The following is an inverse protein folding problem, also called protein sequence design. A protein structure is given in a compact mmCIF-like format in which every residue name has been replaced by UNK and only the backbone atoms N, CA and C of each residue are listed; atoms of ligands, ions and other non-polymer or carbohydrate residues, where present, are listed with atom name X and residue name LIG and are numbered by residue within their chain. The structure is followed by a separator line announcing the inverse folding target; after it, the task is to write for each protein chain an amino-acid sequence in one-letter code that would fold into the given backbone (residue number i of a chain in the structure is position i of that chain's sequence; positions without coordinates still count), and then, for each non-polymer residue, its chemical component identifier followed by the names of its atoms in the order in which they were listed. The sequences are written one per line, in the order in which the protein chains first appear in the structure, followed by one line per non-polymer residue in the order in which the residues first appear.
data_IF_814812832523
#
_entry.id   IF_814812832523
#
_cell.length_a   1.000
_cell.length_b   1.000
_cell.length_c   1.000
_cell.angle_alpha   90.00
_cell.angle_beta   90.00
_cell.angle_gamma   90.00
#
_symmetry.space_group_name_H-M   'P 1'
#
loop_
_entity.id
_entity.type
_entity.pdbx_description
1 polymer ?
#
# COMPACT_ATOMS: atom_id res chain seq x y z
N UNK A 1 -5.54 -19.01 60.19
CA UNK A 1 -5.15 -19.70 59.21
C UNK A 1 -5.46 -19.18 57.71
N UNK A 2 -4.10 -18.77 57.39
CA UNK A 2 -3.84 -17.95 56.28
C UNK A 2 -4.68 -18.26 54.78
N UNK A 3 -4.87 -17.43 54.86
CA UNK A 3 -5.66 -16.89 53.01
C UNK A 3 -4.37 -17.36 52.27
N UNK A 4 -4.27 -18.14 51.40
CA UNK A 4 -3.47 -18.54 49.92
C UNK A 4 -3.68 -17.27 48.92
N UNK A 5 -3.10 -16.52 48.83
CA UNK A 5 -3.23 -15.74 47.62
C UNK A 5 -3.10 -16.19 46.58
N UNK A 6 -3.63 -16.76 45.66
CA UNK A 6 -3.44 -17.03 44.90
C UNK A 6 -2.85 -16.14 43.63
N UNK A 7 -1.54 -15.58 43.05
CA UNK A 7 -0.90 -14.76 42.70
C UNK A 7 -0.79 -15.10 41.17
N UNK A 8 -2.26 -15.00 40.40
CA UNK A 8 -2.07 -14.41 39.23
C UNK A 8 -1.14 -13.37 38.38
N UNK A 9 -0.47 -14.19 37.89
CA UNK A 9 0.84 -14.03 37.24
C UNK A 9 0.70 -13.51 35.72
N UNK A 10 0.13 -12.28 35.78
CA UNK A 10 0.24 -11.46 34.45
C UNK A 10 1.18 -12.58 33.52
N UNK A 11 0.74 -13.35 32.34
CA UNK A 11 1.94 -13.43 31.77
C UNK A 11 1.86 -12.49 30.65
N UNK A 12 3.01 -12.08 30.78
CA UNK A 12 3.59 -11.35 30.28
C UNK A 12 3.76 -11.83 28.81
N UNK A 13 2.86 -11.22 27.47
CA UNK A 13 2.38 -11.67 26.48
C UNK A 13 4.44 -11.30 25.70
N UNK A 14 4.83 -12.45 25.14
CA UNK A 14 5.75 -11.98 24.47
C UNK A 14 5.55 -11.30 23.16
N UNK A 15 5.70 -10.02 23.16
CA UNK A 15 5.29 -9.28 22.04
C UNK A 15 6.30 -10.30 20.57
N UNK A 16 6.01 -10.67 20.15
CA UNK A 16 6.66 -11.58 19.00
C UNK A 16 7.45 -10.59 17.70
N UNK A 17 7.95 -11.08 16.94
CA UNK A 17 9.01 -9.96 16.31
C UNK A 17 7.34 -8.90 15.23
N UNK A 18 7.97 -7.69 15.87
CA UNK A 18 6.62 -6.72 15.28
C UNK A 18 6.91 -7.14 13.79
N UNK A 19 4.97 -6.57 13.63
CA UNK A 19 5.49 -6.27 11.96
C UNK A 19 5.74 -5.32 11.23
N UNK A 20 6.21 -5.87 10.21
CA UNK A 20 6.99 -4.41 9.67
C UNK A 20 5.58 -3.75 8.47
N UNK A 21 5.95 -2.86 8.36
CA UNK A 21 4.84 -1.70 7.99
C UNK A 21 5.61 -1.10 6.50
N UNK A 22 5.72 -1.29 5.44
CA UNK A 22 6.06 -0.61 4.24
C UNK A 22 5.36 -0.24 2.85
N UNK A 23 5.27 0.96 2.58
CA UNK A 23 4.43 1.84 1.73
C UNK A 23 5.18 2.20 0.80
N UNK A 24 4.69 1.45 -0.55
CA UNK A 24 4.89 1.33 -1.58
C UNK A 24 4.35 3.37 -2.15
N UNK A 25 5.63 3.83 -2.76
CA UNK A 25 5.45 5.24 -3.13
C UNK A 25 5.25 5.14 -4.64
N UNK A 26 5.01 6.24 -5.04
CA UNK A 26 4.63 6.60 -6.58
C UNK A 26 4.08 5.13 -7.41
N UNK A 27 3.63 4.32 -7.11
CA UNK A 27 2.70 3.59 -7.49
C UNK A 27 4.02 2.05 -8.15
N UNK A 28 5.04 2.12 -7.36
CA UNK A 28 6.10 1.06 -7.32
C UNK A 28 6.37 0.86 -6.62
N UNK A 29 6.93 -0.74 -6.41
CA UNK A 29 7.54 -1.41 -5.08
C UNK A 29 8.82 -1.86 -5.81
N UNK A 30 10.02 -1.54 -4.41
CA UNK A 30 11.33 -1.67 -4.92
C UNK A 30 11.61 -2.88 -4.18
N UNK A 31 12.18 -4.04 -4.44
CA UNK A 31 11.99 -5.57 -4.00
C UNK A 31 13.26 -5.25 -3.35
N UNK A 32 14.52 -4.48 -3.32
CA UNK A 32 15.25 -4.39 -2.35
C UNK A 32 15.08 -3.86 -1.09
N UNK A 33 14.07 -2.64 -1.14
CA UNK A 33 13.74 -1.85 0.05
C UNK A 33 12.35 -2.57 1.15
N UNK A 34 12.35 -3.70 0.42
CA UNK A 34 11.39 -4.21 1.27
C UNK A 34 12.00 -5.42 1.31
N UNK A 35 12.73 -6.07 0.76
CA UNK A 35 13.47 -7.10 1.72
C UNK A 35 14.52 -6.56 2.69
N UNK A 36 15.07 -5.64 2.53
CA UNK A 36 16.02 -5.23 3.88
C UNK A 36 14.86 -4.53 4.94
N UNK A 37 13.78 -3.61 4.71
CA UNK A 37 12.93 -3.61 5.54
C UNK A 37 12.95 -4.76 6.62
N UNK A 38 11.96 -6.23 5.95
CA UNK A 38 11.89 -7.32 6.52
C UNK A 38 12.80 -8.04 7.17
N UNK A 39 13.95 -7.73 6.61
CA UNK A 39 15.14 -8.95 6.87
C UNK A 39 15.62 -8.20 7.97
N UNK A 40 15.81 -6.81 8.49
CA UNK A 40 15.60 -5.98 9.66
C UNK A 40 16.82 -6.64 10.41
N UNK A 41 18.36 -6.50 9.95
CA UNK A 41 19.61 -6.45 10.69
C UNK A 41 19.76 -7.53 11.53
N UNK A 42 19.18 -8.98 11.65
CA UNK A 42 19.38 -9.94 12.82
C UNK A 42 19.18 -11.41 11.57
N UNK A 43 19.29 -11.07 10.85
CA UNK A 43 18.82 -12.18 9.71
C UNK A 43 18.13 -13.04 9.30
N UNK A 44 16.60 -12.57 9.83
CA UNK A 44 15.37 -13.32 9.78
C UNK A 44 14.46 -12.34 9.10
N UNK A 45 13.39 -13.24 8.48
CA UNK A 45 12.35 -12.38 8.20
C UNK A 45 11.25 -12.01 9.13
N UNK A 46 11.00 -10.99 8.94
CA UNK A 46 9.79 -10.11 10.24
C UNK A 46 8.68 -10.28 9.04
N UNK A 47 7.44 -10.65 9.64
CA UNK A 47 6.18 -10.61 8.80
C UNK A 47 5.94 -9.28 8.38
N UNK A 48 5.42 -8.84 7.08
CA UNK A 48 5.26 -7.70 6.30
C UNK A 48 4.03 -7.01 5.73
N UNK A 49 3.55 -6.56 6.19
CA UNK A 49 2.48 -5.74 5.69
C UNK A 49 2.77 -4.76 4.52
N UNK A 50 2.01 -4.65 3.64
CA UNK A 50 3.18 -3.95 2.38
C UNK A 50 1.57 -2.84 1.87
N UNK A 51 1.58 -1.95 2.06
CA UNK A 51 0.27 -1.15 1.52
C UNK A 51 0.77 -0.28 0.13
N UNK A 52 0.20 -0.48 -0.64
CA UNK A 52 0.17 0.18 -2.17
C UNK A 52 -1.24 1.00 -2.78
N UNK A 53 -0.35 2.52 -2.07
CA UNK A 53 -1.40 3.40 -2.39
C UNK A 53 -1.32 4.11 -4.10
N UNK A 54 -2.67 3.80 -4.82
CA UNK A 54 -2.85 3.85 -5.65
C UNK A 54 -4.01 5.12 -6.53
N UNK A 55 -3.73 5.26 -7.48
CA UNK A 55 -4.98 6.40 -7.93
C UNK A 55 -4.97 5.88 -9.69
N UNK A 56 -6.14 5.07 -9.64
CA UNK A 56 -6.64 4.51 -11.06
C UNK A 56 -7.44 4.63 -11.37
N UNK A 57 -7.37 6.36 -11.79
CA UNK A 57 -8.76 7.13 -12.40
C UNK A 57 -8.58 8.65 -11.91
N UNK A 58 -9.21 9.71 -12.68
CA UNK A 58 -9.38 10.83 -12.32
C UNK A 58 -10.44 10.97 -11.57
N UNK A 59 -11.70 11.41 -12.00
CA UNK A 59 -12.70 11.04 -11.57
C UNK A 59 -13.62 10.12 -11.23
N UNK A 60 -13.29 9.45 -12.10
CA UNK A 60 -14.26 7.94 -11.80
C UNK A 60 -13.17 6.95 -12.06
N UNK A 61 -13.18 5.88 -11.39
CA UNK A 61 -12.18 4.39 -11.84
C UNK A 61 -12.31 4.13 -13.12
N UNK A 62 -11.19 4.23 -14.07
CA UNK A 62 -10.98 3.26 -15.35
C UNK A 62 -11.18 2.05 -15.18
N UNK A 63 -12.35 1.66 -16.06
CA UNK A 63 -12.98 0.34 -16.05
C UNK A 63 -11.75 -0.83 -16.72
N UNK A 64 -10.35 -0.27 -17.42
CA UNK A 64 -9.26 -0.76 -17.65
C UNK A 64 -8.53 -1.50 -16.32
N UNK A 65 -8.68 -0.96 -15.35
CA UNK A 65 -8.28 -1.57 -14.07
C UNK A 65 -9.09 -2.27 -13.25
N UNK A 66 -10.79 -2.54 -13.63
CA UNK A 66 -11.46 -3.67 -13.21
C UNK A 66 -11.22 -5.22 -13.06
N UNK A 67 -10.00 -5.55 -13.94
CA UNK A 67 -9.71 -6.73 -14.00
C UNK A 67 -8.67 -7.09 -12.98
N UNK A 68 -7.92 -5.97 -12.79
CA UNK A 68 -6.64 -5.87 -11.85
C UNK A 68 -6.90 -5.90 -10.61
N UNK A 69 -8.20 -5.22 -10.24
CA UNK A 69 -8.17 -5.05 -8.90
C UNK A 69 -9.04 -6.39 -8.50
N UNK A 70 -10.09 -6.64 -9.10
CA UNK A 70 -10.36 -8.26 -8.97
C UNK A 70 -9.24 -9.54 -9.07
N UNK A 71 -8.22 -9.31 -9.45
CA UNK A 71 -7.19 -9.86 -10.05
C UNK A 71 -6.27 -9.99 -8.31
N UNK A 72 -5.58 -9.07 -7.88
CA UNK A 72 -5.08 -8.33 -6.53
C UNK A 72 -5.57 -9.13 -5.62
N UNK A 73 -7.32 -8.67 -5.40
CA UNK A 73 -7.74 -9.43 -4.32
C UNK A 73 -8.54 -10.68 -4.23
N UNK A 74 -7.73 -11.44 -5.15
CA UNK A 74 -7.38 -13.12 -5.25
C UNK A 74 -6.12 -13.57 -4.62
N UNK A 75 -5.14 -12.83 -4.80
CA UNK A 75 -3.84 -13.23 -4.27
C UNK A 75 -4.05 -13.46 -2.92
N UNK A 76 -3.37 -14.69 -2.36
CA UNK A 76 -3.41 -15.66 -0.89
C UNK A 76 -3.00 -14.82 0.41
N UNK A 77 -1.59 -13.37 -0.23
CA UNK A 77 -1.35 -11.95 0.42
C UNK A 77 -2.49 -11.00 0.41
N UNK A 78 -3.55 -10.77 -0.21
CA UNK A 78 -4.03 -9.76 0.01
C UNK A 78 -5.22 -9.48 0.75
N UNK A 79 -4.90 -8.70 2.17
CA UNK A 79 -5.52 -8.00 3.18
C UNK A 79 -6.33 -7.31 3.05
N UNK A 80 -7.07 -6.97 1.68
CA UNK A 80 -8.04 -6.40 1.67
C UNK A 80 -7.68 -4.92 0.61
N UNK A 81 -8.45 -3.69 0.67
CA UNK A 81 -8.27 -2.85 0.05
C UNK A 81 -9.22 -1.39 0.78
N UNK A 82 -7.99 -0.32 1.29
CA UNK A 82 -8.84 0.79 1.76
C UNK A 82 -9.00 1.58 0.60
N UNK A 83 -10.74 2.24 0.59
CA UNK A 83 -11.17 3.27 -0.43
C UNK A 83 -12.31 3.93 0.16
N UNK A 84 -13.06 3.64 -1.00
CA UNK A 84 -14.27 3.78 -0.77
C UNK A 84 -15.48 4.38 -1.91
N UNK A 85 -15.96 5.91 -1.24
CA UNK A 85 -16.77 7.13 -2.60
C UNK A 85 -16.40 7.95 -1.91
N UNK A 86 -16.51 9.32 -3.12
CA UNK A 86 -16.53 10.82 -2.45
C UNK A 86 -17.36 10.35 -1.05
N UNK A 87 -16.57 11.15 0.13
CA UNK A 87 -17.16 11.64 1.58
C UNK A 87 -17.46 10.17 1.92
N UNK A 88 -17.27 8.67 1.63
CA UNK A 88 -17.31 7.97 2.61
C UNK A 88 -15.95 6.44 2.45
N UNK A 89 -15.78 6.73 3.33
CA UNK A 89 -14.29 5.96 3.09
C UNK A 89 -15.07 3.88 3.70
N UNK A 90 -14.63 2.92 2.87
CA UNK A 90 -14.99 1.18 3.34
C UNK A 90 -13.35 0.25 3.03
N UNK A 91 -13.91 -0.42 3.67
CA UNK A 91 -12.50 -1.48 3.57
C UNK A 91 -12.98 -2.84 3.29
N UNK A 92 -12.78 -2.89 2.07
CA UNK A 92 -12.76 -3.72 0.71
C UNK A 92 -12.05 -5.49 1.38
N UNK A 93 -13.07 -6.79 1.52
CA UNK A 93 -12.73 -7.59 1.82
C UNK A 93 -12.55 -9.07 0.69
N UNK A 94 -13.06 -8.66 -0.45
CA UNK A 94 -13.47 -9.34 -1.63
C UNK A 94 -14.23 -9.01 -1.99
N UNK A 95 -14.22 -10.07 -3.28
CA UNK A 95 -15.89 -9.82 -4.62
C UNK A 95 -16.93 -10.56 -4.89
N UNK A 96 -17.74 -10.54 -5.37
CA UNK A 96 -18.38 -11.70 -6.18
C UNK A 96 -18.68 -11.14 -7.47
N UNK A 97 -18.72 -11.88 -8.27
CA UNK A 97 -18.59 -11.17 -10.04
C UNK A 97 -17.51 -9.79 -10.18
N UNK A 98 -18.53 -8.70 -9.97
CA UNK A 98 -18.12 -7.76 -10.60
C UNK A 98 -18.13 -6.28 -9.52
N UNK A 99 -18.61 -6.93 -7.83
CA UNK A 99 -18.78 -6.39 -7.08
C UNK A 99 -18.58 -6.79 -5.60
N UNK A 100 -17.59 -5.61 -4.83
CA UNK A 100 -16.41 -5.57 -3.95
C UNK A 100 -17.67 -5.52 -2.92
N UNK A 101 -16.84 -6.78 -2.02
CA UNK A 101 -17.41 -6.76 -0.48
C UNK A 101 -17.26 -5.78 0.59
N UNK A 102 -17.69 -5.60 1.47
CA UNK A 102 -16.75 -4.57 2.07
C UNK A 102 -17.56 -4.28 3.66
N UNK A 103 -16.89 -3.47 4.32
CA UNK A 103 -17.37 -3.24 6.23
C UNK A 103 -16.89 -1.69 5.89
N UNK A 104 -18.04 -0.59 6.40
CA UNK A 104 -18.67 0.43 6.44
C UNK A 104 -18.64 0.73 7.84
N UNK A 105 -17.27 1.60 8.02
CA UNK A 105 -17.53 2.07 9.45
C UNK A 105 -18.34 3.34 10.32
N UNK A 106 -19.46 3.98 8.78
CA UNK A 106 -20.15 5.36 8.94
C UNK A 106 -21.39 4.69 10.25
N UNK A 107 -20.89 3.90 11.07
CA UNK A 107 -21.72 3.87 12.09
C UNK A 107 -21.41 4.32 13.24
N UNK A 108 -22.11 5.00 14.24
CA UNK A 108 -21.24 5.46 15.80
C UNK A 108 -22.20 4.31 16.52
N UNK A 109 -20.96 3.89 17.60
CA UNK A 109 -21.33 2.63 18.64
C UNK A 109 -20.88 3.64 20.10
N UNK A 110 -21.46 3.13 21.16
CA UNK A 110 -21.10 3.69 22.05
C UNK A 110 -19.38 3.20 21.94
N UNK A 111 -18.81 3.81 23.21
CA UNK A 111 -17.07 3.86 23.53
C UNK A 111 -16.93 2.33 24.66
N UNK A 112 -16.75 1.78 24.35
CA UNK A 112 -16.29 0.61 25.22
C UNK A 112 -14.86 0.64 25.69
N UNK A 113 -15.25 0.34 26.83
CA UNK A 113 -13.22 0.07 27.96
C UNK A 113 -13.21 -1.42 27.55
N UNK A 114 -11.70 -1.77 27.76
CA UNK A 114 -11.46 -3.21 27.54
C UNK A 114 -12.34 -3.95 27.88
N UNK A 115 -12.86 -3.84 29.87
CA UNK A 115 -13.76 -5.07 30.39
C UNK A 115 -14.81 -4.92 29.94
N UNK A 116 -15.55 -4.74 29.39
CA UNK A 116 -16.57 -4.26 29.08
C UNK A 116 -17.42 -5.53 28.22
N UNK A 117 -18.09 -5.86 28.85
CA UNK A 117 -18.69 -7.36 28.32
C UNK A 117 -18.78 -7.51 26.52
N UNK A 118 -19.27 -6.50 26.14
CA UNK A 118 -19.82 -6.30 24.77
C UNK A 118 -18.38 -5.67 23.86
N UNK A 119 -17.07 -5.66 24.45
CA UNK A 119 -15.83 -5.46 23.73
C UNK A 119 -15.75 -6.50 22.74
N UNK A 120 -16.41 -8.10 22.61
CA UNK A 120 -16.35 -9.27 21.56
C UNK A 120 -17.63 -8.95 20.81
N UNK A 121 -18.46 -7.95 20.90
CA UNK A 121 -19.14 -8.40 19.85
C UNK A 121 -19.69 -7.23 19.63
N UNK A 122 -18.66 -5.60 19.94
CA UNK A 122 -18.60 -4.54 19.37
C UNK A 122 -18.39 -4.83 17.61
N UNK A 123 -17.77 -6.07 17.04
CA UNK A 123 -16.99 -5.92 15.82
C UNK A 123 -18.36 -5.91 14.65
N UNK A 124 -18.10 -4.92 13.45
CA UNK A 124 -18.85 -4.80 12.14
C UNK A 124 -20.47 -5.75 12.49
N UNK A 125 -21.74 -5.26 12.98
CA UNK A 125 -22.81 -5.75 13.56
C UNK A 125 -23.56 -5.68 12.41
N UNK A 126 -23.40 -5.49 10.75
CA UNK A 126 -23.77 -5.60 9.88
C UNK A 126 -23.78 -6.39 9.08
N UNK A 127 -25.14 -6.85 8.08
CA UNK A 127 -24.58 -7.69 6.69
C UNK A 127 -23.46 -7.27 5.83
N UNK A 128 -22.82 -8.10 5.60
CA UNK A 128 -21.57 -7.93 4.85
C UNK A 128 -22.33 -6.80 3.32
N UNK A 129 -21.86 -5.91 3.05
CA UNK A 129 -22.47 -5.36 1.74
C UNK A 129 -21.73 -5.09 0.69
N UNK A 130 -21.89 -4.54 -0.54
CA UNK A 130 -21.23 -4.84 -1.59
C UNK A 130 -22.05 -3.34 -2.66
N UNK A 131 -20.58 -3.19 -3.27
CA UNK A 131 -20.64 -1.89 -4.16
C UNK A 131 -20.17 -2.40 -5.92
N UNK A 132 -20.43 -2.05 -6.66
CA UNK A 132 -20.03 -2.31 -8.02
C UNK A 132 -18.64 -1.81 -8.16
N UNK A 133 -17.53 -2.31 -8.57
CA UNK A 133 -16.01 -1.88 -8.95
C UNK A 133 -16.04 -0.78 -9.40
N UNK A 134 -16.86 -0.33 -10.48
CA UNK A 134 -16.47 0.92 -11.03
C UNK A 134 -17.60 2.23 -10.25
N UNK A 135 -18.25 1.65 -9.44
CA UNK A 135 -18.73 3.13 -8.63
C UNK A 135 -18.19 3.28 -7.50
N UNK A 136 -17.10 2.67 -7.31
CA UNK A 136 -15.68 3.15 -6.12
C UNK A 136 -14.92 4.35 -6.82
N UNK A 137 -14.39 5.18 -5.39
CA UNK A 137 -13.75 6.47 -5.79
C UNK A 137 -12.18 5.91 -6.16
N UNK A 138 -11.46 6.16 -7.50
CA UNK A 138 -10.08 6.12 -7.95
C UNK A 138 -9.26 6.02 -7.01
N UNK A 139 -8.94 6.70 -5.72
CA UNK A 139 -8.16 6.70 -4.60
C UNK A 139 -8.42 5.07 -3.98
N UNK A 140 -7.28 4.17 -4.18
CA UNK A 140 -7.50 3.27 -3.35
C UNK A 140 -5.96 2.79 -2.99
N UNK A 141 -6.08 2.16 -1.85
CA UNK A 141 -4.69 1.78 -1.10
C UNK A 141 -4.96 -0.30 -0.89
N UNK A 142 -3.85 -1.38 -1.92
CA UNK A 142 -4.10 -2.55 -1.42
C UNK A 142 -2.79 -2.73 -0.24
N UNK A 143 -4.06 -3.55 0.35
CA UNK A 143 -2.94 -4.01 1.41
C UNK A 143 -2.07 -5.80 0.99
N UNK A 144 -1.05 -6.18 1.32
CA UNK A 144 -0.52 -7.33 1.05
C UNK A 144 -0.17 -7.59 2.82
N UNK A 145 -0.48 -8.28 3.06
CA UNK A 145 0.56 -9.52 4.40
C UNK A 145 1.14 -10.15 3.86
N UNK A 146 2.71 -10.89 3.90
CA UNK A 146 3.50 -11.82 4.04
C UNK A 146 4.57 -12.04 4.92
N UNK A 147 4.26 -13.41 5.75
CA UNK A 147 4.73 -13.56 6.48
C UNK A 147 6.16 -14.29 6.80
N UNK A 148 6.83 -14.87 5.23
CA UNK A 148 7.72 -15.02 5.21
C UNK A 148 8.51 -14.36 4.29
N UNK A 149 9.66 -14.23 3.07
CA UNK A 149 10.54 -14.38 2.12
C UNK A 149 9.89 -14.60 0.47
N UNK A 150 9.59 -16.08 0.99
CA UNK A 150 8.59 -16.82 -0.18
C UNK A 150 7.27 -16.32 -0.23
N UNK A 151 6.58 -16.32 0.67
CA UNK A 151 5.26 -15.52 0.37
C UNK A 151 5.59 -14.40 -0.20
N UNK A 152 6.47 -13.11 -0.07
CA UNK A 152 6.63 -12.56 -0.89
C UNK A 152 7.26 -12.38 -2.37
N UNK A 153 8.12 -13.11 -2.52
CA UNK A 153 7.98 -13.35 -3.96
C UNK A 153 7.18 -14.41 -5.15
N UNK A 154 6.08 -15.04 -3.99
CA UNK A 154 4.59 -15.31 -4.44
C UNK A 154 4.01 -14.36 -4.83
N UNK A 155 3.75 -13.26 -3.80
CA UNK A 155 3.22 -12.14 -4.45
C UNK A 155 3.63 -11.18 -5.30
N UNK A 156 4.93 -11.18 -5.36
CA UNK A 156 5.61 -10.52 -6.42
C UNK A 156 4.95 -11.15 -7.73
N UNK A 157 5.33 -12.96 -7.82
CA UNK A 157 5.19 -13.65 -9.43
C UNK A 157 3.25 -13.51 -9.15
N UNK A 158 2.48 -13.14 -8.53
CA UNK A 158 1.04 -12.74 -8.48
C UNK A 158 0.56 -12.08 -9.01
N UNK A 159 1.03 -10.74 -9.01
CA UNK A 159 0.88 -9.28 -9.20
C UNK A 159 1.65 -9.69 -10.93
N UNK A 160 2.75 -9.78 -11.39
CA UNK A 160 3.64 -10.38 -12.83
C UNK A 160 2.42 -10.87 -13.44
N UNK A 161 1.32 -11.57 -13.01
CA UNK A 161 0.64 -12.72 -13.60
C UNK A 161 -0.57 -11.65 -13.85
N UNK A 162 -1.12 -11.02 -12.34
CA UNK A 162 -2.14 -10.46 -13.03
C UNK A 162 -1.98 -9.14 -14.08
N UNK A 163 -0.81 -8.53 -13.79
CA UNK A 163 -0.43 -7.34 -14.86
C UNK A 163 0.19 -7.75 -16.38
N UNK A 164 -0.21 -9.47 -16.04
CA UNK A 164 0.23 -9.47 -17.95
C UNK A 164 -1.50 -10.19 -18.49
N UNK A 165 -2.40 -10.01 -17.83
CA UNK A 165 -3.54 -10.58 -18.29
C UNK A 165 -4.42 -8.91 -18.38
N UNK A 166 -3.92 -8.02 -17.98
CA UNK A 166 -4.55 -6.65 -17.75
C UNK A 166 -4.01 -5.64 -17.80
N UNK A 167 -4.24 -4.28 -17.51
CA UNK A 167 -3.41 -3.65 -17.17
C UNK A 167 -2.85 -3.19 -15.68
N UNK A 168 -1.43 -3.45 -15.12
CA UNK A 168 -0.56 -3.27 -13.89
C UNK A 168 -1.07 -1.75 -13.53
N UNK A 169 -1.45 -1.71 -12.26
CA UNK A 169 -1.99 -0.87 -11.16
C UNK A 169 -0.86 -0.50 -10.72
N UNK A 170 0.50 -0.95 -10.41
CA UNK A 170 1.34 -0.53 -9.86
C UNK A 170 2.43 -1.32 -10.84
N UNK A 171 3.64 -1.00 -10.60
CA UNK A 171 4.69 -1.59 -10.87
C UNK A 171 5.95 -2.57 -9.52
N UNK A 172 6.38 -3.85 -10.31
CA UNK A 172 7.81 -4.37 -9.38
C UNK A 172 8.80 -4.13 -9.73
N UNK A 173 9.43 -3.27 -9.40
CA UNK A 173 11.08 -3.87 -9.94
C UNK A 173 12.31 -3.85 -8.59
N UNK A 174 12.95 -4.03 -9.26
CA UNK A 174 14.27 -5.18 -8.53
C UNK A 174 14.54 -3.37 -6.91
N UNK A 175 15.53 -2.16 -8.04
CA UNK A 175 15.69 -1.31 -7.17
C UNK A 175 15.30 -0.14 -7.44
N UNK A 176 15.73 0.80 -7.32
CA UNK A 176 15.53 2.58 -7.92
C UNK A 176 16.94 2.70 -8.62
N UNK A 177 16.31 2.88 -9.65
CA UNK A 177 17.54 3.53 -10.66
C UNK A 177 17.43 4.97 -10.91
N UNK A 178 18.89 5.48 -9.85
CA UNK A 178 19.35 6.89 -9.69
C UNK A 178 19.89 7.42 -10.59
N UNK A 179 19.16 7.36 -11.94
CA UNK A 179 19.72 8.15 -12.78
C UNK A 179 20.37 9.56 -12.52
N UNK A 180 20.17 10.25 -11.61
CA UNK A 180 20.56 11.77 -11.72
C UNK A 180 21.92 11.93 -10.46
N UNK A 181 22.55 11.12 -9.97
CA UNK A 181 24.15 11.08 -9.39
C UNK A 181 25.01 10.52 -10.36
N UNK A 182 25.25 11.15 -11.74
CA UNK A 182 26.47 11.19 -12.14
C UNK A 182 26.84 11.98 -13.18
N UNK A 183 26.34 13.36 -12.87
CA UNK A 183 26.76 14.19 -14.33
C UNK A 183 27.15 15.47 -14.35
N UNK A 184 27.79 15.29 -12.74
CA UNK A 184 28.64 16.38 -12.43
C UNK A 184 30.30 16.34 -12.23
N UNK A 185 31.15 15.61 -13.50
CA UNK A 185 32.25 16.10 -13.04
C UNK A 185 32.88 15.73 -14.96
N UNK A 186 32.41 17.23 -15.48
CA UNK A 186 32.91 17.55 -16.63
C UNK A 186 32.09 18.53 -17.36
N UNK A 187 31.98 19.57 -16.57
CA UNK A 187 31.35 21.31 -16.93
C UNK A 187 32.18 21.11 -18.12
N UNK A 188 32.69 21.35 -19.37
CA UNK A 188 33.14 21.77 -20.40
C UNK A 188 33.18 23.36 -20.25
N UNK A 189 34.00 24.07 -19.74
CA UNK A 189 33.82 25.38 -19.92
C UNK A 189 33.38 26.44 -21.51
N UNK A 190 32.07 26.44 -21.34
CA UNK A 190 31.42 27.56 -22.12
C UNK A 190 32.31 28.65 -22.13
N UNK A 191 33.07 29.00 -23.45
CA UNK A 191 33.58 30.24 -23.90
C UNK A 191 32.66 31.13 -23.86
N UNK A 192 32.75 32.51 -22.40
CA UNK A 192 32.44 33.75 -22.54
C UNK A 192 32.32 34.27 -23.96
N UNK A 193 31.02 34.75 -24.70
CA UNK A 193 30.69 35.08 -25.76
C UNK A 193 31.25 37.26 -25.52
N UNK A 194 32.21 37.17 -26.17
CA UNK A 194 32.13 38.34 -25.81
C UNK A 194 31.47 39.53 -26.67
N UNK A 195 30.94 40.39 -25.72
CA UNK A 195 30.19 41.42 -26.36
C UNK A 195 30.67 42.55 -27.18
N UNK A 196 31.58 42.56 -28.25
CA UNK A 196 31.61 43.71 -29.12
C UNK A 196 30.45 44.57 -29.72
N UNK A 197 30.51 45.47 -28.69
CA UNK A 197 29.44 47.06 -29.07
C UNK A 197 30.65 47.33 -29.88
N UNK A 198 30.08 47.53 -31.59
CA UNK A 198 30.44 49.03 -32.01
C UNK A 198 29.27 49.46 -32.89
N UNK A 199 29.04 50.78 -33.04
CA UNK A 199 27.97 51.55 -33.74
C UNK A 199 28.04 51.09 -35.10
N UNK A 200 27.03 51.34 -36.02
CA UNK A 200 26.57 52.47 -36.97
C UNK A 200 25.71 52.56 -37.66
N UNK A 201 24.84 53.44 -37.38
CA UNK A 201 23.25 54.11 -37.95
C UNK A 201 23.56 54.43 -39.43
N UNK A 202 22.76 53.70 -40.12
CA UNK A 202 22.62 53.99 -41.42
C UNK A 202 21.01 54.23 -41.87
N UNK A 203 20.63 55.64 -41.65
CA UNK A 203 18.77 55.53 -42.36
C UNK A 203 19.37 55.74 -43.78
N UNK A 204 18.08 54.86 -43.94
CA UNK A 204 17.38 55.37 -45.40
C UNK A 204 15.89 54.62 -45.68
#
# INVERSE_FOLDING_TARGET
AAGDAAAGGAAAARCGPGVVLHVAMDGSVYRDEVVAAASGGGGGWRPLLLLVPLRLGLDRLNAEYVPTILGLLRLPQCVGVIGGRPRSSYYFIGSQGERLLYLDPHEVQPALRPDDPDVASCHYGRGLRSVRVGDIDPSLAFGFLCGSADEFDELCAGCARVGSSSLSAFSIAEARVLCYERAGSEAEEAEPLSSDDDDDLVVL
#
